data_IF_459605826934
#
_entry.id   IF_459605826934
#
_cell.length_a   1.000
_cell.length_b   1.000
_cell.length_c   1.000
_cell.angle_alpha   90.00
_cell.angle_beta   90.00
_cell.angle_gamma   90.00
#
_symmetry.space_group_name_H-M   'P 1'
#
loop_
_entity.id
_entity.type
_entity.pdbx_description
1 polymer ?
#
# COMPACT_ATOMS: atom_id res chain seq x y z
N UNK A 1 -27.59 -19.41 -25.47
CA UNK A 1 -27.58 -18.55 -24.01
C UNK A 1 -26.52 -19.31 -23.45
N UNK A 2 -25.51 -18.60 -23.06
CA UNK A 2 -24.24 -18.57 -23.06
C UNK A 2 -24.33 -17.84 -21.52
N UNK A 3 -24.52 -18.69 -20.42
CA UNK A 3 -24.29 -17.95 -18.91
C UNK A 3 -23.04 -17.05 -19.01
N UNK A 4 -23.39 -15.87 -18.46
CA UNK A 4 -22.38 -14.99 -18.06
C UNK A 4 -22.00 -15.21 -16.88
N UNK A 5 -21.20 -15.48 -16.38
CA UNK A 5 -20.27 -15.76 -15.01
C UNK A 5 -21.00 -14.77 -14.07
N UNK A 6 -21.65 -14.54 -13.76
CA UNK A 6 -21.53 -13.20 -12.52
C UNK A 6 -20.47 -13.36 -11.41
N UNK A 7 -19.42 -13.03 -11.43
CA UNK A 7 -18.57 -13.05 -10.93
C UNK A 7 -18.41 -11.78 -9.94
N UNK A 8 -19.26 -11.39 -8.86
CA UNK A 8 -19.33 -10.27 -8.28
C UNK A 8 -17.64 -10.08 -7.73
N UNK A 9 -17.04 -8.94 -8.12
CA UNK A 9 -15.68 -8.56 -7.83
C UNK A 9 -15.68 -8.74 -6.62
N UNK A 10 -14.93 -9.59 -5.71
CA UNK A 10 -14.46 -9.75 -4.42
C UNK A 10 -13.90 -8.70 -4.09
N UNK A 11 -14.57 -7.65 -3.20
CA UNK A 11 -13.98 -6.50 -2.84
C UNK A 11 -13.37 -6.97 -1.51
N UNK A 12 -11.81 -6.81 -2.17
CA UNK A 12 -10.14 -6.94 -1.25
C UNK A 12 -10.68 -5.34 -0.51
N UNK A 13 -11.22 -5.59 0.47
CA UNK A 13 -11.53 -4.38 1.23
C UNK A 13 -10.26 -3.75 1.67
N UNK A 14 -9.42 -3.18 1.65
CA UNK A 14 -8.09 -2.27 1.71
C UNK A 14 -8.46 -1.56 3.14
N UNK A 15 -7.56 -1.88 3.89
CA UNK A 15 -7.11 -1.77 5.35
C UNK A 15 -7.69 -0.49 5.62
N UNK A 16 -8.19 -0.46 6.49
CA UNK A 16 -8.66 1.25 6.85
C UNK A 16 -7.83 1.88 7.08
N UNK A 17 -6.71 1.06 8.02
CA UNK A 17 -5.39 2.14 8.23
C UNK A 17 -4.83 2.75 7.29
N UNK A 18 -4.70 1.89 5.93
CA UNK A 18 -4.03 2.31 4.70
C UNK A 18 -4.81 3.14 3.72
N UNK A 19 -6.53 3.37 4.20
CA UNK A 19 -6.98 4.01 3.21
C UNK A 19 -7.14 5.26 3.76
N UNK A 20 -6.74 5.42 5.22
CA UNK A 20 -6.55 6.71 6.21
C UNK A 20 -5.42 7.51 5.94
N UNK A 21 -4.23 6.55 5.90
CA UNK A 21 -2.90 7.05 5.31
C UNK A 21 -2.99 7.46 3.86
N UNK A 22 -3.56 6.80 3.01
CA UNK A 22 -3.62 7.35 1.70
C UNK A 22 -4.69 8.83 1.88
N UNK A 23 -5.61 9.13 2.13
CA UNK A 23 -6.08 10.45 2.52
C UNK A 23 -5.05 11.63 3.47
N UNK A 24 -4.09 11.06 3.98
CA UNK A 24 -3.78 11.91 4.54
C UNK A 24 -2.24 12.48 4.12
N UNK A 25 -1.68 11.35 3.31
CA UNK A 25 -0.83 12.46 2.36
C UNK A 25 -1.62 13.25 1.48
N UNK A 26 -2.59 12.48 0.59
CA UNK A 26 -3.24 13.82 -0.20
C UNK A 26 -3.35 15.27 0.38
N UNK A 27 -3.64 14.89 1.96
CA UNK A 27 -3.82 16.11 2.87
C UNK A 27 -2.28 16.95 2.87
N UNK A 28 -1.71 16.57 2.73
CA UNK A 28 0.14 16.47 2.90
C UNK A 28 0.14 16.93 4.75
N UNK A 29 -0.26 15.87 5.05
CA UNK A 29 -0.03 15.03 6.90
C UNK A 29 0.95 13.94 6.75
N UNK A 30 1.86 13.98 6.30
CA UNK A 30 2.89 13.11 6.13
C UNK A 30 3.04 12.70 7.21
N UNK A 31 3.58 12.85 8.52
CA UNK A 31 3.92 12.18 9.58
C UNK A 31 2.67 11.67 10.31
N UNK A 32 1.74 12.14 10.12
CA UNK A 32 0.56 11.31 10.90
C UNK A 32 -0.28 10.09 9.68
N UNK A 33 0.57 10.13 8.76
CA UNK A 33 0.12 9.22 7.60
C UNK A 33 1.43 7.79 7.93
N UNK A 34 2.58 8.53 7.67
CA UNK A 34 3.73 7.19 8.25
C UNK A 34 3.35 7.26 10.09
N UNK A 35 2.64 7.44 10.71
CA UNK A 35 2.38 6.87 12.15
C UNK A 35 1.33 5.32 11.65
N UNK A 36 0.48 5.77 11.11
CA UNK A 36 -0.44 4.72 10.63
C UNK A 36 -0.24 3.63 9.72
N UNK A 37 0.65 4.10 9.22
CA UNK A 37 1.40 3.20 8.33
C UNK A 37 2.49 2.08 9.02
N UNK A 38 3.20 2.49 9.95
CA UNK A 38 4.08 2.14 10.93
C UNK A 38 3.27 1.20 11.61
N UNK A 39 2.09 1.56 12.25
CA UNK A 39 1.45 0.70 13.71
C UNK A 39 0.55 -0.57 12.15
N UNK A 40 0.62 -0.27 10.70
CA UNK A 40 0.08 -1.40 10.13
C UNK A 40 1.14 -2.11 9.90
N UNK A 41 2.13 -2.15 9.69
CA UNK A 41 3.32 -2.71 9.41
C UNK A 41 3.65 -3.63 10.62
N UNK A 42 3.73 -2.80 11.92
CA UNK A 42 3.82 -3.84 13.36
C UNK A 42 2.67 -4.68 13.87
N UNK A 43 1.10 -4.21 12.92
CA UNK A 43 0.88 -5.70 13.28
C UNK A 43 1.13 -6.83 12.78
N UNK A 44 1.34 -7.25 11.23
CA UNK A 44 2.16 -8.47 10.86
C UNK A 44 0.72 -9.49 10.35
N UNK A 45 0.59 -10.55 9.61
CA UNK A 45 -0.40 -11.56 9.47
C UNK A 45 -1.27 -10.58 8.10
N UNK A 46 -0.85 -9.54 7.91
CA UNK A 46 -1.42 -9.33 6.19
C UNK A 46 -1.39 -9.85 4.88
N UNK A 47 -2.64 -9.66 3.99
CA UNK A 47 -2.26 -10.39 2.91
C UNK A 47 -0.96 -9.86 1.56
N UNK A 48 -0.69 -10.50 0.74
CA UNK A 48 -0.02 -9.95 -0.25
C UNK A 48 -0.22 -8.51 -0.73
N UNK A 49 -1.53 -8.44 -0.84
CA UNK A 49 -2.09 -7.01 -1.44
C UNK A 49 -2.15 -6.06 -0.41
N UNK A 50 -2.22 -6.43 0.72
CA UNK A 50 -1.99 -5.25 1.70
C UNK A 50 -0.30 -4.99 1.79
N UNK A 51 0.58 -5.46 1.88
CA UNK A 51 1.58 -5.71 1.96
C UNK A 51 2.31 -4.20 0.44
N UNK A 52 1.76 -5.10 -0.33
CA UNK A 52 2.21 -3.88 -1.68
C UNK A 52 1.30 -2.85 -1.46
N UNK A 53 0.32 -2.22 -1.18
CA UNK A 53 -0.54 -1.25 -1.02
C UNK A 53 0.32 -0.42 0.13
N UNK A 54 0.51 -1.15 1.68
CA UNK A 54 1.63 -0.49 2.33
C UNK A 54 2.99 0.22 1.42
N UNK A 55 3.62 -0.84 0.72
CA UNK A 55 5.05 -0.62 0.06
C UNK A 55 4.48 0.81 -0.88
N UNK A 56 3.45 1.07 -1.46
CA UNK A 56 3.28 2.07 -2.26
C UNK A 56 2.75 3.10 -1.77
N UNK A 57 2.37 3.61 -0.79
CA UNK A 57 1.86 5.07 -0.04
C UNK A 57 3.33 5.09 0.92
N UNK A 58 3.90 4.04 0.93
CA UNK A 58 5.43 4.02 1.86
C UNK A 58 6.54 5.09 0.97
N UNK A 59 6.23 4.95 -0.64
CA UNK A 59 6.85 5.38 -1.80
C UNK A 59 6.31 6.41 -2.16
N UNK A 60 5.02 6.58 -2.02
CA UNK A 60 4.59 8.40 -2.09
C UNK A 60 4.88 9.00 -0.60
N UNK A 61 5.13 8.34 0.40
CA UNK A 61 5.42 9.45 1.59
C UNK A 61 6.93 9.89 1.16
N UNK A 62 7.82 8.80 1.00
CA UNK A 62 9.42 8.76 0.61
C UNK A 62 9.39 10.12 -0.98
N UNK A 63 8.61 9.98 -1.81
CA UNK A 63 8.50 11.22 -2.87
C UNK A 63 7.67 12.29 -2.54
N UNK A 64 6.96 12.43 -1.16
CA UNK A 64 6.66 13.68 -0.90
C UNK A 64 7.69 14.43 0.33
N UNK A 65 8.92 13.76 0.67
CA UNK A 65 9.80 14.43 1.62
C UNK A 65 11.11 14.51 0.41
N UNK A 66 11.40 14.31 -0.81
CA UNK A 66 12.06 14.16 -1.58
C UNK A 66 13.17 13.32 -1.22
N UNK A 67 12.93 11.82 -1.31
CA UNK A 67 13.87 11.29 -0.35
C UNK A 67 13.78 10.24 -1.98
N UNK A 68 13.94 10.64 -3.45
CA UNK A 68 13.36 9.69 -4.61
C UNK A 68 14.50 8.76 -4.13
N UNK A 69 15.84 8.42 -4.16
CA UNK A 69 16.43 6.80 -4.33
C UNK A 69 15.81 6.23 -3.64
N UNK A 70 15.37 6.29 -2.30
CA UNK A 70 14.85 5.67 -1.36
C UNK A 70 13.43 5.06 -1.74
N UNK A 71 12.74 6.20 -2.76
CA UNK A 71 11.17 5.68 -3.76
C UNK A 71 11.80 4.60 -4.12
N UNK A 72 12.96 4.83 -5.13
CA UNK A 72 13.14 3.33 -5.81
C UNK A 72 13.80 2.53 -5.79
N UNK A 73 14.26 2.34 -4.68
CA UNK A 73 15.45 1.12 -3.65
C UNK A 73 14.01 0.06 -3.40
N UNK A 74 12.51 0.78 -2.53
CA UNK A 74 11.73 0.35 -1.94
C UNK A 74 10.73 -0.35 -3.36
N UNK A 75 10.49 0.54 -4.02
CA UNK A 75 9.50 -0.09 -5.20
C UNK A 75 10.55 -1.13 -6.05
N UNK A 76 11.49 -1.08 -6.69
CA UNK A 76 12.66 -2.45 -6.69
C UNK A 76 12.24 -3.84 -5.70
N UNK A 77 12.78 -3.59 -4.05
CA UNK A 77 12.59 -4.68 -3.33
C UNK A 77 11.16 -5.33 -3.58
N UNK A 78 9.85 -4.14 -4.02
CA UNK A 78 8.67 -4.65 -3.37
C UNK A 78 8.44 -5.90 -4.89
N UNK A 79 9.05 -5.05 -5.89
CA UNK A 79 8.85 -6.24 -7.10
C UNK A 79 9.63 -7.09 -7.29
N UNK A 80 10.69 -7.01 -6.58
CA UNK A 80 11.74 -8.43 -6.95
C UNK A 80 10.71 -9.69 -5.78
N UNK A 81 10.24 -8.80 -4.83
CA UNK A 81 9.48 -9.88 -3.70
C UNK A 81 8.32 -10.39 -4.38
N UNK A 82 7.74 -9.54 -5.75
CA UNK A 82 6.64 -10.30 -6.42
C UNK A 82 7.01 -11.41 -7.24
N UNK A 83 8.05 -11.13 -7.72
CA UNK A 83 8.10 -12.30 -8.61
C UNK A 83 8.81 -13.75 -8.01
N UNK A 84 9.10 -14.02 -6.85
CA UNK A 84 9.83 -15.10 -6.02
C UNK A 84 8.46 -15.70 -5.48
N UNK A 85 7.38 -15.37 -5.16
CA UNK A 85 6.44 -15.73 -4.73
C UNK A 85 5.85 -16.38 -5.39
#
# INVERSE_FOLDING_TARGET
MSEMNDQKPEMIEKPEELLRAEKLIDEGKLDEAHQLIKNFEEKGGHTLHDNILCHLLNCELLYWRGLYEDVVKLAEQTYKHLKVT
#
